data_IF_896170566841
#
_entry.id   IF_896170566841
#
_cell.length_a   1.000
_cell.length_b   1.000
_cell.length_c   1.000
_cell.angle_alpha   90.00
_cell.angle_beta   90.00
_cell.angle_gamma   90.00
#
_symmetry.space_group_name_H-M   'P 1'
#
loop_
_entity.id
_entity.type
_entity.pdbx_description
1 polymer ?
#
# COMPACT_ATOMS: atom_id res chain seq x y z
N UNK A 1 16.69 -15.45 -8.63
CA UNK A 1 17.25 -13.95 -8.26
C UNK A 1 17.09 -13.51 -7.05
N UNK A 2 17.46 -13.42 -6.22
CA UNK A 2 16.70 -13.30 -4.74
C UNK A 2 15.99 -12.54 -4.66
N UNK A 3 14.96 -12.35 -4.59
CA UNK A 3 13.58 -11.73 -3.42
C UNK A 3 14.04 -10.93 -2.43
N UNK A 4 14.30 -10.05 -2.19
CA UNK A 4 14.45 -9.34 -1.23
C UNK A 4 13.11 -9.33 -0.69
N UNK A 5 12.83 -10.52 0.50
CA UNK A 5 11.28 -10.35 1.21
C UNK A 5 11.06 -9.25 1.79
N UNK A 6 10.39 -8.13 0.94
CA UNK A 6 10.10 -6.37 2.14
C UNK A 6 8.86 -7.44 2.16
N UNK A 7 8.29 -7.08 3.58
CA UNK A 7 7.42 -6.55 3.94
C UNK A 7 6.15 -5.71 3.20
N UNK A 8 4.90 -5.64 3.00
CA UNK A 8 4.10 -4.44 2.75
C UNK A 8 3.28 -4.48 3.64
N UNK A 9 2.42 -3.38 4.18
CA UNK A 9 1.37 -3.10 5.37
C UNK A 9 -0.04 -3.01 3.87
N UNK A 10 -1.09 -3.51 4.22
CA UNK A 10 -1.84 -3.12 3.54
C UNK A 10 -2.94 -2.02 2.46
N UNK A 11 -1.80 -0.74 2.74
CA UNK A 11 -2.31 0.20 1.86
C UNK A 11 -0.81 0.32 1.15
N UNK A 12 0.42 0.38 1.64
CA UNK A 12 1.75 0.07 0.65
C UNK A 12 1.43 -1.02 -0.68
N UNK A 13 0.91 -2.37 -0.32
CA UNK A 13 0.29 -3.68 -1.00
C UNK A 13 -0.49 -2.68 -2.32
N UNK A 14 -1.56 -2.15 -1.60
CA UNK A 14 -2.64 -1.43 -2.14
C UNK A 14 -1.38 -0.62 -3.49
N UNK A 15 -1.06 0.40 -3.41
CA UNK A 15 -0.30 1.40 -3.72
C UNK A 15 1.01 0.43 -4.87
N UNK A 16 1.59 -0.33 -4.21
CA UNK A 16 2.36 -1.16 -5.33
C UNK A 16 1.99 -1.93 -6.41
N UNK A 17 0.46 -2.64 -6.14
CA UNK A 17 -0.53 -3.12 -6.78
C UNK A 17 -1.66 -2.60 -7.49
N UNK A 18 -1.38 -1.26 -7.68
CA UNK A 18 -2.42 -0.62 -8.03
C UNK A 18 -4.17 -1.11 -7.85
N UNK A 19 -3.96 -1.31 -6.24
CA UNK A 19 -5.79 -1.73 -6.25
C UNK A 19 -5.47 -1.00 -5.23
N UNK A 20 -7.56 -0.95 -5.24
CA UNK A 20 -7.92 -0.11 -3.86
C UNK A 20 -7.81 -1.08 -2.42
N UNK A 21 -7.37 0.01 -1.56
CA UNK A 21 -7.07 -0.77 -0.56
C UNK A 21 -8.26 -1.43 -0.03
N UNK A 22 -9.55 -1.35 0.10
CA UNK A 22 -10.62 -1.91 0.34
C UNK A 22 -10.12 -3.50 -0.40
N UNK A 23 -10.09 -3.83 -1.84
CA UNK A 23 -10.16 -5.02 -2.18
C UNK A 23 -8.84 -5.71 -2.08
N UNK A 24 -7.71 -4.99 -1.19
CA UNK A 24 -6.42 -5.43 -0.61
C UNK A 24 -7.60 -6.19 0.82
N UNK A 25 -8.32 -5.50 1.47
CA UNK A 25 -8.39 -6.02 2.52
C UNK A 25 -9.87 -6.75 2.54
N UNK A 26 -10.37 -7.30 1.65
CA UNK A 26 -11.36 -8.07 1.11
C UNK A 26 -10.78 -9.25 0.76
N UNK A 27 -9.66 -9.24 0.08
CA UNK A 27 -8.56 -10.15 -0.20
C UNK A 27 -7.71 -10.95 0.53
N UNK A 28 -7.60 -10.33 1.88
CA UNK A 28 -7.05 -10.79 3.06
C UNK A 28 -8.00 -11.56 3.84
N UNK A 29 -9.76 -10.92 3.45
CA UNK A 29 -10.57 -11.70 4.34
C UNK A 29 -11.17 -12.86 3.92
N UNK A 30 -10.98 -12.67 2.69
CA UNK A 30 -11.60 -14.00 1.94
C UNK A 30 -10.51 -14.87 1.38
N UNK A 31 -8.99 -14.84 2.37
CA UNK A 31 -8.05 -15.67 2.62
C UNK A 31 -7.72 -16.37 1.38
N UNK A 32 -7.67 -15.21 -0.05
CA UNK A 32 -7.02 -15.08 -1.48
C UNK A 32 -5.81 -14.86 -1.42
N UNK A 33 -5.36 -14.38 -0.35
CA UNK A 33 -3.43 -14.28 0.06
C UNK A 33 -3.54 -14.61 2.15
N UNK A 34 -2.10 -15.12 2.30
CA UNK A 34 -2.07 -15.37 3.15
C UNK A 34 -2.08 -14.49 4.42
N UNK A 35 -2.60 -14.38 5.28
CA UNK A 35 -2.44 -13.96 6.57
C UNK A 35 -1.30 -14.13 7.48
N UNK A 36 -0.18 -13.56 6.99
CA UNK A 36 1.16 -13.50 8.01
C UNK A 36 1.12 -11.99 8.89
N UNK A 37 1.45 -12.37 9.83
CA UNK A 37 1.24 -11.22 10.92
C UNK A 37 2.81 -10.77 10.89
N UNK A 38 3.30 -9.44 10.98
CA UNK A 38 4.54 -8.81 11.13
C UNK A 38 4.78 -8.67 13.21
N UNK A 39 5.71 -8.34 13.59
CA UNK A 39 6.16 -8.43 15.33
C UNK A 39 5.76 -7.17 14.85
N UNK A 40 5.68 -5.76 14.23
CA UNK A 40 5.81 -4.41 14.50
C UNK A 40 4.11 -3.60 14.21
N UNK A 41 3.87 -3.96 13.17
CA UNK A 41 2.83 -3.60 12.28
C UNK A 41 1.54 -3.83 12.09
N UNK A 42 1.23 -5.60 12.66
CA UNK A 42 -0.11 -6.16 11.97
C UNK A 42 -0.06 -6.22 10.17
N UNK A 43 -0.13 -7.68 9.49
CA UNK A 43 -0.41 -8.10 8.55
C UNK A 43 0.63 -7.42 7.40
N UNK A 44 1.42 -8.28 7.28
CA UNK A 44 2.92 -8.35 6.11
C UNK A 44 2.41 -9.40 4.86
N UNK A 45 2.52 -8.52 3.91
CA UNK A 45 2.39 -8.99 2.50
C UNK A 45 3.66 -9.22 1.93
N UNK A 46 3.84 -10.33 1.39
CA UNK A 46 4.82 -11.06 0.44
C UNK A 46 4.78 -10.41 -1.13
N UNK A 47 6.20 -10.32 -1.76
CA UNK A 47 6.07 -10.08 -3.28
C UNK A 47 5.00 -11.13 -4.24
N UNK A 48 5.25 -12.31 -3.47
CA UNK A 48 3.75 -13.29 -4.13
C UNK A 48 2.73 -13.35 -4.02
N UNK A 49 2.34 -12.28 -2.98
CA UNK A 49 0.94 -11.60 -2.03
C UNK A 49 0.46 -10.33 -2.99
N UNK A 50 1.45 -9.71 -3.48
CA UNK A 50 0.85 -8.45 -4.44
C UNK A 50 1.15 -8.75 -5.76
N UNK A 51 1.82 -10.27 -6.13
CA UNK A 51 1.72 -10.66 -7.77
C UNK A 51 -0.13 -11.62 -7.44
N UNK A 52 -0.10 -12.43 -6.59
CA UNK A 52 -1.99 -12.87 -6.44
C UNK A 52 -2.67 -11.69 -6.33
N UNK A 53 -2.73 -10.89 -5.94
CA UNK A 53 -3.17 -9.46 -6.03
C UNK A 53 -3.70 -8.63 -7.07
N UNK A 54 -2.40 -8.75 -7.85
CA UNK A 54 -2.19 -8.14 -9.19
C UNK A 54 -3.14 -8.65 -10.43
N UNK A 55 -2.82 -10.26 -10.17
CA UNK A 55 -3.58 -11.02 -10.75
C UNK A 55 -4.74 -11.51 -10.67
N UNK A 56 -5.27 -11.60 -9.61
CA UNK A 56 -6.23 -11.98 -8.86
C UNK A 56 -7.60 -11.03 -9.38
N UNK A 57 -7.37 -9.60 -9.12
CA UNK A 57 -7.72 -8.58 -10.34
C UNK A 57 -8.25 -8.17 -11.46
N UNK A 58 -6.62 -8.59 -11.87
CA UNK A 58 -6.43 -8.03 -13.51
C UNK A 58 -6.97 -8.89 -14.16
N UNK A 59 -7.24 -10.37 -13.56
CA UNK A 59 -8.08 -11.53 -15.05
C UNK A 59 -9.50 -11.88 -14.04
N UNK A 60 -10.26 -10.93 -13.11
CA UNK A 60 -10.80 -11.26 -12.40
C UNK A 60 -12.09 -10.83 -13.11
N UNK A 61 -12.21 -10.11 -14.34
CA UNK A 61 -13.27 -9.54 -15.15
C UNK A 61 -13.30 -11.19 -16.47
N UNK A 62 -12.27 -11.78 -16.49
CA UNK A 62 -11.94 -12.75 -17.49
C UNK A 62 -12.43 -14.28 -16.93
N UNK A 63 -11.93 -14.04 -16.10
CA UNK A 63 -11.68 -15.86 -15.22
C UNK A 63 -12.52 -16.14 -14.26
N UNK A 64 -13.39 -17.19 -14.10
CA UNK A 64 -14.46 -18.08 -13.01
C UNK A 64 -13.22 -17.84 -11.65
N UNK A 65 -13.80 -17.42 -10.59
CA UNK A 65 -12.99 -18.05 -9.66
C UNK A 65 -12.42 -18.84 -9.27
N UNK A 66 -13.06 -20.34 -9.58
CA UNK A 66 -12.67 -21.85 -10.32
C UNK A 66 -10.93 -21.51 -10.64
N UNK A 67 -10.74 -20.93 -12.08
CA UNK A 67 -10.38 -20.87 -13.00
C UNK A 67 -8.81 -19.76 -12.64
N UNK A 68 -9.27 -18.91 -11.92
CA UNK A 68 -7.62 -17.98 -10.98
C UNK A 68 -7.66 -18.73 -9.82
N UNK A 69 -8.19 -19.77 -8.85
CA UNK A 69 -7.46 -20.71 -8.39
C UNK A 69 -6.52 -22.00 -9.06
N UNK A 70 -6.76 -22.39 -10.12
CA UNK A 70 -6.00 -23.05 -10.63
C UNK A 70 -4.89 -22.47 -11.33
N UNK A 71 -4.89 -21.08 -11.89
CA UNK A 71 -3.69 -20.41 -12.40
C UNK A 71 -2.65 -20.19 -11.38
N UNK A 72 -3.45 -20.36 -10.28
CA UNK A 72 -2.39 -19.88 -8.68
C UNK A 72 -1.96 -21.18 -8.69
N UNK A 73 -2.42 -22.11 -8.82
CA UNK A 73 -1.43 -23.40 -8.25
C UNK A 73 -0.86 -23.81 -9.27
N UNK A 74 -1.07 -22.99 -10.37
CA UNK A 74 -0.09 -23.58 -11.13
C UNK A 74 1.81 -22.36 -11.30
N UNK A 75 1.15 -21.52 -11.03
CA UNK A 75 2.09 -20.62 -10.42
C UNK A 75 3.03 -21.39 -9.22
N UNK A 76 2.40 -21.49 -8.25
CA UNK A 76 2.71 -22.20 -7.52
C UNK A 76 3.48 -23.50 -7.35
N UNK A 77 3.49 -24.33 -8.55
CA UNK A 77 3.91 -25.00 -8.83
C UNK A 77 5.40 -24.78 -9.98
N UNK A 78 5.24 -23.50 -10.68
CA UNK A 78 6.10 -23.44 -12.13
C UNK A 78 6.11 -21.74 -10.79
N UNK A 79 6.99 -21.26 -10.20
CA UNK A 79 7.24 -19.86 -9.62
C UNK A 79 8.20 -19.36 -10.54
N UNK A 80 8.76 -19.37 -11.21
CA UNK A 80 9.75 -18.42 -12.48
C UNK A 80 8.77 -18.96 -13.83
N UNK A 81 8.07 -19.06 -13.64
CA UNK A 81 6.92 -19.13 -15.08
C UNK A 81 6.80 -17.68 -15.63
N UNK A 82 7.27 -17.44 -16.85
CA UNK A 82 7.24 -16.14 -17.43
C UNK A 82 5.53 -15.76 -18.02
N UNK A 83 4.91 -16.61 -18.74
CA UNK A 83 3.67 -16.79 -19.22
C UNK A 83 2.73 -18.31 -18.37
N UNK A 84 1.90 -18.16 -17.96
CA UNK A 84 1.30 -19.37 -17.72
C UNK A 84 -0.44 -19.65 -18.59
N UNK A 85 -0.42 -20.64 -19.19
CA UNK A 85 -2.05 -20.93 -19.94
C UNK A 85 -3.15 -20.88 -19.07
N UNK A 86 -4.05 -19.95 -19.03
CA UNK A 86 -5.20 -19.99 -18.01
C UNK A 86 -6.21 -20.60 -18.59
N UNK A 87 -6.52 -20.73 -20.11
CA UNK A 87 -7.61 -21.99 -20.45
C UNK A 87 -6.99 -21.88 -22.46
N UNK A 88 -7.86 -23.07 -22.90
CA UNK A 88 -6.87 -22.85 -24.16
C UNK A 88 -6.66 -22.31 -25.42
N UNK A 89 -7.27 -20.91 -25.14
CA UNK A 89 -6.85 -19.79 -26.12
C UNK A 89 -6.47 -18.83 -25.23
N UNK A 90 -6.34 -18.56 -23.49
CA UNK A 90 -5.50 -17.47 -22.86
C UNK A 90 -4.70 -18.04 -22.32
N UNK A 91 -4.05 -16.46 -22.32
CA UNK A 91 -2.52 -16.91 -21.50
C UNK A 91 -2.26 -15.72 -20.78
N UNK A 92 -2.02 -15.63 -19.48
CA UNK A 92 -1.39 -14.72 -18.47
C UNK A 92 0.20 -14.63 -18.25
N UNK A 93 0.26 -13.22 -19.03
CA UNK A 93 1.68 -12.46 -19.15
C UNK A 93 2.24 -12.30 -17.24
N UNK A 94 2.49 -13.67 -16.89
CA UNK A 94 3.11 -13.66 -15.01
C UNK A 94 4.10 -12.55 -14.94
N UNK A 95 5.45 -12.83 -16.35
CA UNK A 95 6.50 -11.51 -16.14
C UNK A 95 6.23 -10.19 -16.21
N UNK A 96 5.07 -9.90 -16.98
CA UNK A 96 4.93 -8.70 -17.22
C UNK A 96 4.15 -8.05 -15.60
N UNK A 97 3.05 -8.93 -15.37
CA UNK A 97 2.99 -8.15 -13.97
C UNK A 97 4.18 -8.55 -12.89
N UNK A 98 5.33 -9.19 -13.05
CA UNK A 98 6.03 -8.99 -11.98
C UNK A 98 6.95 -8.02 -12.11
N UNK A 99 7.27 -7.20 -13.72
CA UNK A 99 8.32 -6.24 -13.64
C UNK A 99 7.25 -5.02 -13.19
N UNK A 100 6.16 -4.84 -13.47
CA UNK A 100 5.22 -4.03 -13.10
C UNK A 100 5.35 -3.67 -11.67
N UNK A 101 5.71 -5.10 -11.00
CA UNK A 101 5.52 -4.87 -9.25
C UNK A 101 6.58 -4.72 -8.95
N UNK A 102 7.58 -5.06 -9.93
CA UNK A 102 9.09 -4.66 -9.20
C UNK A 102 9.78 -3.09 -9.17
N UNK A 103 9.12 -2.18 -10.72
CA UNK A 103 8.96 -1.23 -10.88
C UNK A 103 8.20 -0.31 -9.65
N UNK A 104 7.24 -0.34 -9.57
CA UNK A 104 6.56 0.52 -8.73
C UNK A 104 7.26 -0.06 -7.00
N UNK A 105 7.64 -1.06 -6.91
CA UNK A 105 8.43 -1.17 -5.57
C UNK A 105 9.21 -0.67 -5.45
N UNK A 106 10.14 -0.37 -6.42
CA UNK A 106 11.47 0.77 -6.24
C UNK A 106 10.93 2.08 -6.12
N UNK A 107 9.68 2.51 -7.12
CA UNK A 107 9.29 3.79 -6.85
C UNK A 107 8.95 3.87 -5.30
N UNK A 108 8.30 3.09 -4.85
CA UNK A 108 8.30 3.06 -3.28
C UNK A 108 9.33 3.41 -2.40
N UNK A 109 10.38 2.47 -3.00
CA UNK A 109 11.24 2.61 -2.03
C UNK A 109 12.21 4.31 -2.21
N UNK A 110 12.39 4.55 -3.05
CA UNK A 110 12.83 5.43 -3.75
C UNK A 110 12.14 6.66 -3.32
N UNK A 111 10.53 6.58 -3.31
CA UNK A 111 9.93 7.89 -2.69
C UNK A 111 10.55 8.39 -0.78
N UNK A 112 10.85 7.15 -0.30
CA UNK A 112 10.91 6.75 1.02
C UNK A 112 12.26 7.01 1.36
N UNK A 113 13.10 7.60 0.54
CA UNK A 113 14.27 8.19 0.19
C UNK A 113 14.67 9.34 0.10
N UNK A 114 13.41 9.99 -0.35
CA UNK A 114 13.55 11.18 -0.35
C UNK A 114 12.55 11.98 -0.06
N UNK A 115 11.85 11.41 1.00
CA UNK A 115 10.74 12.15 1.54
C UNK A 115 10.68 11.90 3.12
N UNK A 116 10.87 12.90 3.63
CA UNK A 116 11.14 12.69 5.18
C UNK A 116 9.89 13.17 6.13
N UNK A 117 9.93 13.32 7.35
CA UNK A 117 8.48 13.41 8.19
C UNK A 117 9.46 13.95 9.25
N UNK A 118 9.67 15.52 9.81
CA UNK A 118 10.62 15.52 11.38
C UNK A 118 9.72 16.24 12.17
N UNK A 119 9.56 14.97 13.44
CA UNK A 119 8.21 15.54 14.43
C UNK A 119 8.70 17.32 15.30
N UNK A 120 7.83 17.64 14.65
CA UNK A 120 7.83 19.36 15.30
C UNK A 120 8.12 20.26 14.41
N UNK A 121 8.73 19.69 13.16
CA UNK A 121 8.27 20.53 11.40
C UNK A 121 7.39 20.62 10.89
N UNK A 122 6.47 21.17 10.33
CA UNK A 122 4.91 21.58 10.04
C UNK A 122 3.95 20.63 10.44
N UNK A 123 4.06 20.24 12.03
CA UNK A 123 3.70 19.30 12.54
C UNK A 123 3.87 17.74 12.67
N UNK A 124 4.87 17.31 11.76
CA UNK A 124 5.47 16.14 11.40
C UNK A 124 4.72 16.09 9.51
N UNK A 125 4.43 16.88 9.45
CA UNK A 125 3.85 16.82 7.27
C UNK A 125 4.83 16.34 6.93
N UNK A 126 4.89 15.21 6.32
CA UNK A 126 5.72 14.92 5.03
C UNK A 126 6.20 15.28 3.90
N UNK A 127 7.33 15.64 3.62
CA UNK A 127 8.06 16.82 2.94
C UNK A 127 9.20 16.24 2.22
N UNK A 128 8.89 16.74 0.99
CA UNK A 128 10.38 16.40 -0.11
C UNK A 128 11.98 16.73 0.45
N UNK A 129 12.87 16.10 0.71
CA UNK A 129 13.77 16.25 1.46
C UNK A 129 14.99 17.49 1.10
N UNK A 130 15.24 18.53 1.44
CA UNK A 130 15.53 19.85 1.41
C UNK A 130 14.80 20.83 0.52
N UNK A 131 13.61 20.29 1.07
CA UNK A 131 12.61 21.68 0.66
C UNK A 131 11.49 21.75 2.03
N UNK A 132 10.70 22.67 1.49
CA UNK A 132 9.48 22.32 2.65
C UNK A 132 7.93 22.82 1.72
N UNK A 133 7.93 21.60 0.68
CA UNK A 133 7.17 21.39 -0.25
C UNK A 133 6.17 20.31 0.38
N UNK A 134 4.78 20.26 0.74
CA UNK A 134 4.46 19.15 1.33
C UNK A 134 4.28 18.04 0.22
N UNK A 135 4.24 16.63 0.94
CA UNK A 135 4.41 15.78 -0.42
C UNK A 135 2.57 15.70 -0.56
N UNK A 136 2.18 15.50 0.42
CA UNK A 136 0.69 15.29 0.26
C UNK A 136 -0.70 16.42 -0.59
N UNK A 137 0.60 17.89 -0.28
CA UNK A 137 -0.31 18.82 -1.30
C UNK A 137 -0.32 18.37 -2.75
N UNK A 138 1.17 18.11 -3.04
CA UNK A 138 1.77 17.55 -4.15
C UNK A 138 0.39 16.75 -4.91
N UNK A 139 0.54 15.38 -4.03
CA UNK A 139 -0.29 14.17 -4.87
C UNK A 139 -1.91 15.02 -4.60
N UNK A 140 -2.56 15.86 -3.64
CA UNK A 140 -3.50 16.15 -3.65
C UNK A 140 -3.83 16.72 -5.22
N UNK A 141 -2.98 18.03 -5.47
CA UNK A 141 -3.08 18.81 -6.41
C UNK A 141 -2.82 17.71 -7.44
N UNK A 142 -2.43 17.01 -7.92
CA UNK A 142 -1.96 15.83 -9.23
C UNK A 142 -3.98 15.31 -9.18
N UNK A 143 -4.05 14.52 -7.96
CA UNK A 143 -5.41 14.05 -7.99
C UNK A 143 -6.36 14.92 -8.24
N UNK A 144 -6.48 15.88 -8.17
CA UNK A 144 -7.48 17.02 -8.54
C UNK A 144 -7.02 17.45 -10.37
N UNK A 145 -6.03 17.10 -10.61
CA UNK A 145 -6.16 17.42 -12.44
C UNK A 145 -5.29 18.13 -12.70
N UNK A 146 -4.45 18.64 -11.59
CA UNK A 146 -3.52 19.54 -12.16
C UNK A 146 -1.90 18.63 -13.00
N UNK A 147 -1.69 18.95 -13.88
CA UNK A 147 -0.88 18.39 -14.73
C UNK A 147 0.66 18.16 -14.17
N UNK A 148 1.64 17.72 -14.48
CA UNK A 148 3.01 17.51 -13.84
C UNK A 148 3.89 18.57 -14.25
N UNK A 149 3.79 19.03 -15.73
CA UNK A 149 4.55 19.98 -16.13
C UNK A 149 3.73 21.59 -15.33
N UNK A 150 2.92 21.99 -14.66
CA UNK A 150 1.92 22.99 -13.98
C UNK A 150 2.35 22.96 -12.91
N UNK A 151 2.64 21.43 -12.30
CA UNK A 151 3.12 21.32 -10.73
C UNK A 151 4.40 22.00 -10.75
N UNK A 152 5.55 21.61 -11.91
CA UNK A 152 6.35 21.41 -11.55
C UNK A 152 7.48 23.27 -11.82
N UNK A 153 5.96 23.68 -13.14
CA UNK A 153 6.20 25.32 -13.20
C UNK A 153 5.87 25.91 -12.05
N UNK A 154 4.90 25.98 -10.76
CA UNK A 154 4.73 26.49 -9.64
C UNK A 154 5.75 26.01 -8.47
N UNK A 155 6.46 24.80 -8.66
CA UNK A 155 7.28 24.77 -7.72
C UNK A 155 8.70 24.14 -8.42
N UNK A 156 9.49 25.09 -8.83
CA UNK A 156 10.75 24.52 -9.64
C UNK A 156 12.00 24.06 -8.61
N UNK A 157 11.77 23.54 -7.84
CA UNK A 157 12.79 22.66 -7.01
C UNK A 157 11.95 20.85 -6.84
N UNK A 158 10.77 21.14 -7.32
CA UNK A 158 10.24 19.88 -7.90
C UNK A 158 11.00 19.11 -9.50
N UNK A 159 10.88 17.96 -9.65
CA UNK A 159 10.97 17.43 -10.71
C UNK A 159 9.76 16.57 -11.01
N UNK A 160 9.88 16.17 -12.46
CA UNK A 160 8.67 15.12 -12.71
C UNK A 160 8.87 13.91 -12.26
N UNK A 161 9.73 13.27 -12.10
CA UNK A 161 9.97 12.55 -10.80
C UNK A 161 9.14 12.25 -9.83
N UNK A 162 9.88 13.41 -8.91
CA UNK A 162 9.15 13.86 -7.74
C UNK A 162 7.84 13.71 -7.49
N UNK A 163 6.96 14.73 -8.41
CA UNK A 163 5.83 14.49 -8.93
C UNK A 163 5.15 12.56 -8.18
N UNK A 164 5.74 11.85 -9.34
CA UNK A 164 5.56 10.82 -9.36
C UNK A 164 5.62 10.24 -8.38
N UNK A 165 6.53 10.45 -7.41
CA UNK A 165 7.01 9.69 -6.33
C UNK A 165 6.15 10.11 -5.01
N UNK A 166 5.66 11.19 -5.04
CA UNK A 166 4.61 11.87 -3.92
C UNK A 166 3.09 10.84 -4.58
N UNK A 167 2.68 10.94 -5.23
CA UNK A 167 1.46 9.86 -5.55
C UNK A 167 1.31 8.53 -5.18
N UNK A 168 2.58 7.65 -5.18
CA UNK A 168 2.68 6.67 -5.01
C UNK A 168 3.07 6.54 -2.99
N UNK A 169 3.44 7.72 -2.60
CA UNK A 169 4.27 7.38 -1.46
C UNK A 169 2.62 7.99 -0.13
N UNK A 170 2.18 9.07 -1.28
CA UNK A 170 0.88 9.40 -0.33
C UNK A 170 -0.34 8.07 -0.64
N UNK A 171 -0.62 7.12 -1.20
CA UNK A 171 -1.06 6.25 -1.72
C UNK A 171 -0.42 4.97 -0.62
N UNK A 172 0.74 4.84 -0.57
CA UNK A 172 1.31 3.91 0.69
C UNK A 172 0.89 4.14 2.34
N UNK A 173 0.89 5.64 2.61
CA UNK A 173 1.15 6.15 4.06
C UNK A 173 -0.27 6.89 3.68
N UNK A 174 -1.21 6.88 3.73
CA UNK A 174 -2.44 7.48 3.82
C UNK A 174 -2.91 7.97 4.96
N UNK A 175 -3.01 9.59 5.41
CA UNK A 175 -2.70 10.43 6.50
C UNK A 175 -4.03 10.01 7.85
N UNK A 176 -3.09 9.72 8.59
CA UNK A 176 -3.78 9.15 9.84
C UNK A 176 -4.65 10.42 10.45
N UNK A 177 -5.92 10.55 10.07
CA UNK A 177 -7.08 11.53 10.28
C UNK A 177 -7.30 10.92 11.66
N UNK A 178 -7.60 11.57 12.76
CA UNK A 178 -8.35 11.58 13.91
C UNK A 178 -9.74 10.37 13.32
N UNK A 179 -9.75 9.36 14.38
CA UNK A 179 -10.91 8.31 14.13
C UNK A 179 -12.66 9.51 13.86
N UNK A 180 -13.40 8.99 12.62
CA UNK A 180 -14.03 9.87 12.67
C UNK A 180 -15.48 9.38 14.02
N UNK A 181 -16.06 10.74 14.54
CA UNK A 181 -16.61 10.43 15.81
C UNK A 181 -17.96 10.02 15.32
N UNK A 182 -18.43 9.29 16.55
CA UNK A 182 -19.68 8.67 16.02
C UNK A 182 -21.11 9.50 15.26
N UNK A 183 -20.52 10.71 15.95
CA UNK A 183 -21.60 11.58 15.41
C UNK A 183 -21.85 11.89 13.61
N UNK A 184 -19.98 11.66 12.98
CA UNK A 184 -19.79 11.65 11.86
C UNK A 184 -20.17 10.62 10.98
N UNK A 185 -20.87 9.53 11.79
CA UNK A 185 -21.48 8.25 11.30
C UNK A 185 -22.51 8.28 11.27
N UNK A 186 -23.25 9.82 12.01
CA UNK A 186 -24.95 9.55 11.97
C UNK A 186 -25.13 8.50 13.61
N UNK A 187 -24.36 8.23 14.14
CA UNK A 187 -24.75 7.42 15.16
C UNK A 187 -24.86 8.24 16.49
N UNK A 188 -25.40 8.66 17.20
CA UNK A 188 -25.85 9.17 18.35
C UNK A 188 -25.32 8.29 19.49
N UNK A 189 -24.66 8.98 20.14
CA UNK A 189 -23.63 8.29 21.57
C UNK A 189 -24.80 8.70 22.74
N UNK A 190 -25.21 7.66 23.28
CA UNK A 190 -26.49 7.13 24.12
C UNK A 190 -25.36 7.13 25.27
N UNK A 191 -23.97 6.71 25.61
CA UNK A 191 -23.30 6.33 26.80
C UNK A 191 -22.07 6.83 26.64
N UNK A 192 -21.10 7.64 27.70
CA UNK A 192 -19.86 7.60 27.47
C UNK A 192 -19.39 7.01 28.55
N UNK A 193 -18.34 6.58 28.57
CA UNK A 193 -17.27 5.94 30.12
C UNK A 193 -16.23 6.18 29.55
N UNK A 194 -15.83 6.90 30.45
CA UNK A 194 -14.24 6.75 31.41
C UNK A 194 -13.63 6.16 31.70
N UNK A 195 -12.89 5.34 30.82
CA UNK A 195 -12.00 4.54 31.73
C UNK A 195 -10.85 4.90 32.37
N UNK A 196 -10.05 4.30 33.31
CA UNK A 196 -8.78 5.11 33.73
C UNK A 196 -7.60 3.93 33.13
N UNK A 197 -7.06 4.14 32.43
CA UNK A 197 -6.01 3.22 31.63
C UNK A 197 -5.63 2.63 32.98
N UNK A 198 -5.20 1.29 33.39
CA UNK A 198 -4.64 0.61 34.80
C UNK A 198 -3.46 0.95 34.27
N UNK A 199 -2.35 2.08 35.19
CA UNK A 199 -1.11 1.66 34.75
C UNK A 199 -0.57 0.41 35.48
N UNK A 200 -0.14 -0.71 34.74
CA UNK A 200 0.11 -1.81 34.74
C UNK A 200 1.35 -1.83 36.22
N UNK A 201 0.77 -2.43 36.52
CA UNK A 201 1.62 -2.60 38.10
C UNK A 201 3.03 -2.55 37.99
N UNK A 202 4.26 -1.71 38.33
CA UNK A 202 5.24 -1.91 38.33
C UNK A 202 5.69 -2.65 39.23
N UNK A 203 5.78 -4.26 39.07
CA UNK A 203 6.33 -4.99 39.81
C UNK A 203 7.73 -4.79 40.47
N UNK A 204 7.51 -4.25 41.73
CA UNK A 204 8.88 -3.98 42.56
C UNK A 204 9.55 -5.63 42.08
N UNK A 205 10.79 -5.47 41.52
CA UNK A 205 12.05 -6.35 41.61
C UNK A 205 12.52 -6.31 42.86
N UNK A 206 12.11 -8.05 43.47
CA UNK A 206 12.17 -8.61 44.88
C UNK A 206 13.69 -8.76 44.69
N UNK A 207 14.52 -8.51 46.04
CA UNK A 207 15.79 -8.95 46.00
C UNK A 207 16.78 -9.84 45.99
#
# INVERSE_FOLDING_TARGET
MVQMSRAYTPAEAAAVSEIAVKSVHNAIDKRIIARRLSEDEGRALSDDDLLRLKLWYGVGSILSAERRQRLFDTIDQNPDADTIRADDYLIVDVARAREQLAARAEALREAERVIESVKGVLGGEPVFSKTRIPVRTIAAMKAQGATTEEIVEGYPSLTTRLVELAEIWTAAHPARGRPRKLSDLGATVKSSKRLPLSKAANRPAGS
#
